data_IF_877535919206
#
_entry.id   IF_877535919206
#
_cell.length_a   1.000
_cell.length_b   1.000
_cell.length_c   1.000
_cell.angle_alpha   90.00
_cell.angle_beta   90.00
_cell.angle_gamma   90.00
#
_symmetry.space_group_name_H-M   'P 1'
#
loop_
_entity.id
_entity.type
_entity.pdbx_description
1 polymer ?
#
# COMPACT_ATOMS: atom_id res chain seq x y z
N UNK A 1 7.77 -27.81 2.71
CA UNK A 1 6.84 -26.85 3.64
C UNK A 1 5.60 -26.92 2.67
N UNK A 2 4.78 -27.72 3.67
CA UNK A 2 3.05 -27.38 2.34
C UNK A 2 3.22 -25.69 2.94
N UNK A 3 3.40 -24.76 2.07
CA UNK A 3 2.63 -23.41 2.20
C UNK A 3 1.43 -23.16 2.49
N UNK A 4 0.82 -23.32 2.96
CA UNK A 4 -0.55 -22.74 2.98
C UNK A 4 -0.65 -21.89 2.81
N UNK A 5 -1.60 -21.60 1.79
CA UNK A 5 -2.13 -20.45 1.05
C UNK A 5 -2.65 -19.35 1.21
N UNK A 6 -1.71 -18.54 0.92
CA UNK A 6 -1.81 -16.50 1.90
C UNK A 6 -3.41 -16.30 1.93
N UNK A 7 -4.33 -16.98 0.44
CA UNK A 7 -5.80 -16.95 0.25
C UNK A 7 -6.00 -17.44 1.64
N UNK A 8 -6.19 -18.45 2.22
CA UNK A 8 -6.71 -19.81 3.30
C UNK A 8 -6.19 -18.79 4.56
N UNK A 9 -5.22 -18.02 5.12
CA UNK A 9 -4.66 -17.47 5.77
C UNK A 9 -5.17 -16.48 6.34
N UNK A 10 -5.31 -15.60 4.83
CA UNK A 10 -5.89 -14.19 5.69
C UNK A 10 -6.98 -14.03 4.11
N UNK A 11 -8.24 -14.87 4.70
CA UNK A 11 -9.09 -14.28 3.53
C UNK A 11 -9.40 -13.20 3.12
N UNK A 12 -9.66 -12.93 1.65
CA UNK A 12 -9.90 -11.72 1.16
C UNK A 12 -10.92 -10.42 1.95
N UNK A 13 -12.49 -11.58 2.21
CA UNK A 13 -13.63 -10.40 3.23
C UNK A 13 -12.99 -10.23 4.36
N UNK A 14 -12.53 -10.96 5.32
CA UNK A 14 -11.79 -10.65 6.53
C UNK A 14 -10.48 -9.42 6.20
N UNK A 15 -9.69 -9.57 5.56
CA UNK A 15 -8.55 -8.55 5.51
C UNK A 15 -9.90 -7.53 4.87
N UNK A 16 -10.31 -7.10 3.90
CA UNK A 16 -11.47 -5.86 3.70
C UNK A 16 -12.25 -5.28 4.16
N UNK A 17 -12.61 -6.11 5.16
CA UNK A 17 -13.87 -5.73 6.11
C UNK A 17 -12.79 -5.15 7.44
N UNK A 18 -11.37 -5.72 7.86
CA UNK A 18 -10.60 -5.03 8.79
C UNK A 18 -10.00 -3.27 8.28
N UNK A 19 -9.58 -3.83 6.96
CA UNK A 19 -9.19 -2.31 6.53
C UNK A 19 -10.19 -1.13 6.43
N UNK A 20 -11.32 -1.60 6.01
CA UNK A 20 -12.53 -1.00 5.75
C UNK A 20 -12.72 -0.09 7.52
N UNK A 21 -12.56 -1.09 8.42
CA UNK A 21 -13.13 -0.44 9.76
C UNK A 21 -12.02 0.46 9.98
N UNK A 22 -10.74 0.02 9.90
CA UNK A 22 -10.26 1.26 10.31
C UNK A 22 -9.85 2.52 9.64
N UNK A 23 -10.10 2.62 8.28
CA UNK A 23 -10.87 3.39 7.53
C UNK A 23 -11.86 4.35 7.94
N UNK A 24 -12.79 3.60 8.37
CA UNK A 24 -14.17 4.44 8.85
C UNK A 24 -14.03 5.02 9.93
N UNK A 25 -13.12 4.02 10.94
CA UNK A 25 -12.65 5.16 11.95
C UNK A 25 -11.93 5.77 12.33
N UNK A 26 -10.98 6.53 11.03
CA UNK A 26 -10.06 7.49 10.94
C UNK A 26 -8.08 6.76 11.34
N UNK A 27 -8.23 5.25 11.81
CA UNK A 27 -7.47 4.92 12.05
C UNK A 27 -6.72 5.07 11.04
N UNK A 28 -6.42 5.26 9.72
CA UNK A 28 -5.58 4.91 9.17
C UNK A 28 -3.79 5.04 9.18
N UNK A 29 -3.32 5.68 10.21
CA UNK A 29 -2.15 5.62 10.64
C UNK A 29 -1.59 3.99 11.32
N UNK A 30 -2.69 3.38 11.50
CA UNK A 30 -2.46 1.94 12.62
C UNK A 30 -1.09 1.13 11.62
N UNK A 31 -1.41 1.24 10.93
CA UNK A 31 -0.62 -0.09 9.83
C UNK A 31 1.11 0.80 9.62
N UNK A 32 1.67 1.69 10.25
CA UNK A 32 2.68 2.20 10.77
C UNK A 32 3.61 1.85 11.95
N UNK A 33 3.88 0.76 12.40
CA UNK A 33 4.71 0.46 13.48
C UNK A 33 5.67 1.44 14.31
N UNK A 34 5.62 2.50 14.01
CA UNK A 34 5.72 4.03 14.47
C UNK A 34 5.23 3.86 15.61
N UNK A 35 6.42 4.34 17.00
CA UNK A 35 5.36 5.07 17.91
C UNK A 35 5.22 6.50 17.87
N UNK A 36 5.46 7.19 16.29
CA UNK A 36 5.22 8.72 16.43
C UNK A 36 3.61 7.75 16.21
N UNK A 37 3.09 9.16 16.84
CA UNK A 37 1.17 9.25 16.80
C UNK A 37 1.30 10.15 15.72
N UNK A 38 0.85 9.83 14.34
CA UNK A 38 0.87 10.50 13.69
C UNK A 38 -0.65 10.75 13.39
N UNK A 39 -1.85 12.14 13.43
CA UNK A 39 -2.75 12.28 13.15
C UNK A 39 -2.91 12.20 11.46
N UNK A 40 -4.09 11.46 10.94
CA UNK A 40 -4.59 11.96 9.46
C UNK A 40 -5.65 12.88 9.80
N UNK A 41 -5.75 13.71 8.96
CA UNK A 41 -6.58 14.65 8.91
C UNK A 41 -7.80 13.65 8.85
N UNK A 42 -9.01 14.05 8.96
CA UNK A 42 -10.32 13.14 9.14
C UNK A 42 -10.08 13.06 7.08
N UNK A 43 -11.15 11.72 6.72
CA UNK A 43 -11.18 11.46 5.54
C UNK A 43 -12.32 12.41 4.45
N UNK A 44 -12.84 13.30 5.15
CA UNK A 44 -13.47 14.27 4.36
C UNK A 44 -13.16 15.50 4.29
N UNK A 45 -12.27 15.48 4.84
CA UNK A 45 -11.57 17.30 5.07
C UNK A 45 -10.20 17.09 3.93
N UNK A 46 -9.52 16.86 3.97
CA UNK A 46 -8.81 16.72 2.46
C UNK A 46 -8.32 15.64 1.74
N UNK A 47 -8.42 15.78 0.51
CA UNK A 47 -8.54 14.51 -0.20
C UNK A 47 -6.81 14.21 -0.30
N UNK A 48 -7.22 12.49 0.03
CA UNK A 48 -5.97 11.64 0.62
C UNK A 48 -4.72 12.11 -0.08
N UNK A 49 -3.87 13.23 0.00
CA UNK A 49 -2.21 13.10 -0.38
C UNK A 49 -1.44 14.57 0.04
N UNK A 50 -2.13 14.71 1.40
CA UNK A 50 -1.23 16.03 1.69
C UNK A 50 -0.89 15.94 3.19
N UNK A 51 -0.14 14.83 3.45
CA UNK A 51 0.80 14.75 4.82
C UNK A 51 1.23 16.24 4.90
N UNK A 52 1.48 16.46 6.22
CA UNK A 52 2.17 17.22 6.68
C UNK A 52 3.56 16.27 6.65
N UNK A 53 4.82 16.39 5.99
CA UNK A 53 5.86 15.70 5.80
C UNK A 53 6.55 15.57 7.33
N UNK A 54 6.14 14.86 8.15
CA UNK A 54 6.66 14.52 9.71
C UNK A 54 7.33 13.81 8.97
N UNK A 55 8.97 13.50 8.29
CA UNK A 55 10.30 12.83 7.81
C UNK A 55 9.69 11.41 8.30
N UNK A 56 9.86 11.18 9.47
CA UNK A 56 9.49 9.33 10.16
C UNK A 56 8.29 9.22 9.58
N UNK A 57 7.16 10.12 9.31
CA UNK A 57 6.53 9.12 8.81
C UNK A 57 6.64 8.90 7.52
N UNK A 58 7.23 9.71 6.45
CA UNK A 58 7.05 9.89 5.22
C UNK A 58 8.17 8.46 4.62
N UNK A 59 9.32 8.37 5.66
CA UNK A 59 10.23 7.34 5.56
C UNK A 59 9.48 6.05 6.03
N UNK A 60 8.75 5.81 6.86
CA UNK A 60 8.22 4.99 7.44
C UNK A 60 7.04 4.29 6.34
N UNK A 61 6.00 5.13 6.09
CA UNK A 61 5.32 4.88 4.99
C UNK A 61 5.98 4.50 3.91
N UNK A 62 6.71 4.80 2.82
CA UNK A 62 7.82 4.55 1.90
C UNK A 62 8.20 3.13 1.70
N UNK A 63 8.83 3.05 3.03
CA UNK A 63 10.22 1.82 3.34
C UNK A 63 8.73 0.55 3.31
N UNK A 64 7.89 0.63 4.15
CA UNK A 64 6.64 -0.83 3.85
C UNK A 64 6.13 -0.26 2.18
N UNK A 65 5.85 0.49 1.96
CA UNK A 65 5.39 0.49 0.39
C UNK A 65 6.45 -0.12 -0.32
N UNK A 66 7.76 0.16 -0.29
CA UNK A 66 8.66 -1.02 -1.00
C UNK A 66 8.83 -1.99 -0.98
N UNK A 67 9.27 -2.23 0.77
CA UNK A 67 9.15 -3.85 1.57
C UNK A 67 8.17 -4.72 0.44
N UNK A 68 7.07 -4.02 0.66
CA UNK A 68 5.61 -4.30 0.12
C UNK A 68 5.51 -5.26 -0.96
N UNK A 69 5.95 -4.22 -2.19
CA UNK A 69 6.57 -4.60 -3.51
C UNK A 69 7.41 -5.36 -3.37
N UNK A 70 8.59 -5.83 -3.31
CA UNK A 70 9.23 -6.58 -2.95
C UNK A 70 8.59 -8.31 -2.57
N UNK A 71 7.65 -7.91 -1.53
CA UNK A 71 7.03 -9.45 -1.10
C UNK A 71 5.70 -9.66 -2.05
N UNK A 72 5.39 -8.65 -3.05
CA UNK A 72 4.08 -8.60 -3.85
C UNK A 72 5.07 -9.58 -5.33
N UNK A 73 5.63 -9.06 -5.46
CA UNK A 73 6.77 -9.96 -6.59
C UNK A 73 7.52 -11.03 -6.56
N UNK A 74 8.35 -11.52 -5.00
CA UNK A 74 8.21 -12.90 -4.33
C UNK A 74 7.24 -13.70 -4.77
N UNK A 75 5.95 -13.54 -3.85
CA UNK A 75 4.90 -14.19 -4.19
C UNK A 75 4.05 -13.85 -5.62
N UNK A 76 4.14 -13.42 -6.20
CA UNK A 76 3.35 -13.44 -7.83
C UNK A 76 4.09 -14.25 -8.58
N UNK A 77 5.64 -14.41 -8.52
CA UNK A 77 6.81 -15.21 -8.32
C UNK A 77 6.61 -16.88 -8.63
N UNK A 78 6.04 -17.03 -7.67
CA UNK A 78 5.87 -18.26 -6.78
C UNK A 78 4.40 -19.13 -7.13
N UNK A 79 3.38 -17.69 -6.52
CA UNK A 79 2.04 -18.51 -6.96
C UNK A 79 1.36 -18.09 -8.34
N UNK A 80 1.74 -17.74 -9.17
CA UNK A 80 1.28 -17.36 -10.74
C UNK A 80 2.57 -17.48 -12.30
N UNK A 81 2.18 -18.62 -12.48
CA UNK A 81 3.76 -18.09 -13.45
C UNK A 81 3.57 -17.69 -14.77
N UNK A 82 2.16 -17.41 -15.09
CA UNK A 82 2.16 -16.32 -16.43
C UNK A 82 1.32 -15.06 -16.20
N UNK A 83 1.89 -14.53 -15.23
CA UNK A 83 1.36 -12.98 -15.32
C UNK A 83 1.48 -12.47 -16.04
N UNK A 84 0.76 -11.28 -16.77
CA UNK A 84 1.17 -10.25 -17.84
C UNK A 84 2.59 -9.08 -17.41
N UNK A 85 3.11 -9.06 -18.53
CA UNK A 85 4.52 -8.14 -18.12
C UNK A 85 3.75 -6.54 -18.70
N UNK A 86 4.00 -5.93 -17.80
CA UNK A 86 3.96 -4.33 -18.99
C UNK A 86 4.80 -4.12 -19.92
N UNK A 87 4.77 -3.94 -20.63
CA UNK A 87 6.00 -3.16 -22.01
C UNK A 87 6.22 -1.42 -21.92
N UNK A 88 5.64 -0.76 -20.50
CA UNK A 88 6.69 0.18 -20.42
C UNK A 88 7.93 -0.05 -19.71
N UNK A 89 7.88 -0.80 -18.54
CA UNK A 89 8.75 -1.25 -17.65
C UNK A 89 9.37 -2.50 -17.94
N UNK A 90 8.79 -3.46 -18.32
CA UNK A 90 9.16 -4.53 -18.18
C UNK A 90 8.93 -5.64 -16.81
N UNK A 91 8.07 -4.80 -15.74
CA UNK A 91 7.40 -5.52 -14.23
C UNK A 91 6.29 -6.13 -14.82
N UNK A 92 5.96 -7.15 -13.82
CA UNK A 92 4.63 -7.67 -13.50
C UNK A 92 3.25 -6.75 -13.59
N UNK A 93 2.33 -6.49 -14.52
CA UNK A 93 1.08 -5.72 -14.54
C UNK A 93 1.04 -5.38 -13.26
N UNK A 94 0.33 -6.24 -12.59
CA UNK A 94 -0.25 -5.92 -11.37
C UNK A 94 0.68 -4.67 -10.10
N UNK A 95 2.10 -5.10 -10.38
CA UNK A 95 2.74 -4.01 -9.98
C UNK A 95 2.26 -2.74 -10.22
N UNK A 96 2.61 -2.39 -11.81
CA UNK A 96 2.11 -0.89 -12.35
C UNK A 96 0.87 -0.96 -11.51
N UNK A 97 0.00 -1.48 -11.82
CA UNK A 97 -1.47 -0.96 -11.58
C UNK A 97 -1.55 -0.10 -9.83
N UNK A 98 -1.05 -1.15 -8.56
CA UNK A 98 -0.70 -1.18 -7.33
C UNK A 98 -0.07 0.36 -7.62
N UNK A 99 1.23 0.87 -7.88
CA UNK A 99 1.90 1.60 -8.31
C UNK A 99 1.27 3.04 -8.15
N UNK A 100 0.31 2.73 -9.48
CA UNK A 100 -0.52 3.99 -9.96
C UNK A 100 -1.79 4.32 -9.15
N UNK A 101 -2.03 3.49 -8.30
CA UNK A 101 -3.51 3.78 -7.12
C UNK A 101 -2.58 4.06 -6.09
N UNK A 102 -1.99 3.96 -5.63
CA UNK A 102 -1.30 4.33 -4.23
C UNK A 102 -0.24 5.46 -4.14
N UNK A 103 -0.08 6.24 -5.23
CA UNK A 103 0.30 7.37 -5.67
C UNK A 103 -0.92 8.04 -6.13
N UNK A 104 -2.29 7.85 -5.80
CA UNK A 104 -3.35 8.58 -6.05
C UNK A 104 -3.92 8.56 -4.56
N UNK A 105 -3.70 7.56 -3.84
CA UNK A 105 -4.49 7.45 -2.24
C UNK A 105 -3.86 6.66 -1.71
N UNK A 106 -4.11 6.94 -0.47
CA UNK A 106 -3.34 5.81 0.62
C UNK A 106 -3.97 4.15 0.86
N UNK A 107 -2.48 3.52 1.06
CA UNK A 107 -2.19 1.92 0.99
C UNK A 107 -3.50 1.48 1.22
N UNK A 108 -4.07 2.01 2.69
CA UNK A 108 -4.99 0.82 2.91
C UNK A 108 -6.03 1.45 2.01
N UNK A 109 -6.65 2.10 1.30
CA UNK A 109 -8.20 2.81 0.61
C UNK A 109 -7.50 2.07 -0.49
N UNK A 110 -6.41 1.64 -1.62
CA UNK A 110 -6.10 0.81 -2.42
C UNK A 110 -6.53 -0.40 -2.04
N UNK A 111 -6.00 -0.95 -1.30
CA UNK A 111 -5.75 -2.13 -0.90
C UNK A 111 -7.59 -2.70 -0.39
N UNK A 112 -8.35 -1.59 0.16
CA UNK A 112 -9.49 -2.05 0.19
C UNK A 112 -10.24 -1.92 -1.50
N UNK A 113 -9.81 -1.45 -2.09
CA UNK A 113 -10.44 -1.09 -3.52
C UNK A 113 -10.17 -2.50 -3.97
N UNK A 114 -8.53 -3.27 -3.85
CA UNK A 114 -8.25 -4.36 -4.62
C UNK A 114 -9.06 -5.47 -4.22
N UNK A 115 -9.78 -5.55 -2.52
CA UNK A 115 -9.74 -6.62 -1.81
C UNK A 115 -11.28 -7.14 -2.51
N UNK A 116 -12.23 -6.11 -2.79
CA UNK A 116 -13.40 -5.30 -3.17
C UNK A 116 -13.97 -6.11 -4.32
N UNK A 117 -15.40 -7.08 -4.44
CA UNK A 117 -15.09 -7.58 -5.60
C UNK A 117 -16.78 -7.22 -5.48
N UNK A 118 -17.86 -6.26 -4.31
CA UNK A 118 -18.86 -6.68 -4.51
C UNK A 118 -19.69 -4.77 -5.09
N UNK A 119 -20.25 -4.24 -4.79
CA UNK A 119 -20.47 -2.83 -5.72
C UNK A 119 -20.14 -1.78 -4.59
N UNK A 120 -19.50 -1.74 -3.74
CA UNK A 120 -19.22 -0.77 -2.80
C UNK A 120 -17.40 0.30 -3.67
N UNK A 121 -17.90 1.04 -3.81
CA UNK A 121 -17.03 2.05 -4.69
C UNK A 121 -16.86 3.46 -2.86
N UNK A 122 -15.49 3.40 -3.41
CA UNK A 122 -14.91 4.49 -2.05
C UNK A 122 -15.21 6.04 -2.81
N UNK A 123 -15.55 6.26 -3.47
CA UNK A 123 -15.94 7.68 -4.40
C UNK A 123 -17.42 8.07 -3.63
N UNK A 124 -18.55 6.76 -3.72
CA UNK A 124 -19.77 7.07 -3.23
C UNK A 124 -19.48 7.46 -1.91
N UNK A 125 -18.56 7.50 -0.79
CA UNK A 125 -18.50 7.56 0.24
C UNK A 125 -18.03 8.79 0.70
N UNK A 126 -16.69 9.14 -0.01
CA UNK A 126 -15.36 10.15 0.14
C UNK A 126 -15.44 10.67 -0.93
N UNK A 127 -16.09 11.92 -2.07
CA UNK A 127 -16.25 12.39 -3.34
C UNK A 127 -14.74 12.71 -3.67
N UNK A 128 -13.37 12.77 -3.07
CA UNK A 128 -12.16 13.19 -3.53
C UNK A 128 -11.68 12.10 -4.03
N UNK A 129 -12.09 10.94 -3.74
CA UNK A 129 -11.18 9.61 -4.08
C UNK A 129 -11.51 9.11 -5.31
N UNK A 130 -10.62 8.73 -6.13
CA UNK A 130 -10.69 8.63 -7.69
C UNK A 130 -11.78 7.26 -8.00
N UNK A 131 -13.03 7.68 -8.81
CA UNK A 131 -13.53 6.91 -9.21
C UNK A 131 -12.95 5.25 -10.06
N UNK A 132 -11.67 5.55 -10.33
CA UNK A 132 -11.18 4.45 -11.25
C UNK A 132 -10.29 3.65 -10.99
N UNK A 133 -10.19 3.73 -9.13
CA UNK A 133 -9.39 2.94 -8.90
C UNK A 133 -9.59 1.21 -9.43
N UNK A 134 -8.07 0.20 -9.31
CA UNK A 134 -8.58 -0.95 -9.60
C UNK A 134 -8.99 -1.84 -8.74
N UNK A 135 -10.75 -1.73 -8.14
CA UNK A 135 -11.36 -2.72 -7.37
C UNK A 135 -11.39 -4.37 -8.34
N UNK A 136 -11.13 -5.17 -7.57
CA UNK A 136 -10.90 -6.77 -7.38
C UNK A 136 -10.22 -6.78 -7.97
N UNK A 137 -9.04 -6.48 -7.60
CA UNK A 137 -8.18 -7.88 -8.52
C UNK A 137 -7.50 -8.37 -7.51
N UNK A 138 -7.64 -8.61 -6.58
CA UNK A 138 -7.80 -9.98 -6.22
C UNK A 138 -8.58 -11.30 -6.70
N UNK A 139 -9.56 -10.97 -7.30
CA UNK A 139 -9.90 -11.88 -8.27
C UNK A 139 -9.18 -12.50 -9.33
N UNK A 140 -8.06 -11.60 -9.64
CA UNK A 140 -6.93 -12.00 -11.08
C UNK A 140 -5.68 -12.50 -10.52
N UNK A 141 -5.39 -12.16 -8.80
CA UNK A 141 -4.34 -11.94 -8.27
C UNK A 141 -4.45 -12.53 -6.70
N UNK A 142 -5.06 -13.44 -6.34
CA UNK A 142 -6.07 -13.57 -5.19
C UNK A 142 -4.36 -14.10 -3.75
N UNK A 143 -3.50 -14.57 -4.35
CA UNK A 143 -2.65 -14.83 -3.65
C UNK A 143 -1.47 -13.60 -3.13
N UNK A 144 -1.30 -12.99 -3.94
CA UNK A 144 -0.77 -11.83 -4.09
C UNK A 144 -1.14 -10.41 -3.51
N UNK A 145 -2.48 -10.35 -3.68
CA UNK A 145 -2.99 -9.18 -3.06
C UNK A 145 -3.52 -9.46 -1.58
N UNK A 146 -3.85 -10.68 -1.41
CA UNK A 146 -4.27 -11.39 0.19
C UNK A 146 -3.18 -11.16 1.20
N UNK A 147 -1.71 -11.59 0.38
CA UNK A 147 -0.08 -11.37 0.80
C UNK A 147 0.14 -10.28 0.86
N UNK A 148 0.07 -9.25 0.48
CA UNK A 148 0.22 -7.71 0.22
C UNK A 148 -0.73 -6.96 1.51
N UNK A 149 -1.62 -7.26 1.71
CA UNK A 149 -2.60 -6.76 2.23
C UNK A 149 -2.30 -7.27 3.91
N UNK A 150 -2.36 -8.35 3.66
CA UNK A 150 -1.50 -9.11 5.25
C UNK A 150 -0.60 -8.60 5.93
N UNK A 151 0.29 -8.31 5.08
CA UNK A 151 1.86 -7.56 5.05
C UNK A 151 1.72 -6.20 5.39
N UNK A 152 1.04 -5.69 4.85
CA UNK A 152 0.82 -3.92 5.24
C UNK A 152 -0.24 -4.15 6.04
N UNK A 153 -1.36 -4.85 6.80
CA UNK A 153 -1.86 -5.30 7.77
C UNK A 153 -1.38 -5.41 9.05
N UNK A 154 0.13 -5.59 8.74
CA UNK A 154 0.90 -6.36 10.40
C UNK A 154 0.70 -7.79 10.80
N UNK A 155 -0.30 -8.61 10.12
CA UNK A 155 -0.64 -9.82 9.76
C UNK A 155 0.72 -10.73 10.21
N UNK A 156 1.04 -10.96 11.34
CA UNK A 156 2.84 -12.14 11.01
C UNK A 156 3.67 -11.58 9.83
N UNK A 157 3.59 -9.71 10.34
CA UNK A 157 4.68 -8.95 9.43
C UNK A 157 6.13 -9.53 9.22
N UNK A 158 6.73 -10.00 10.11
CA UNK A 158 7.86 -10.65 10.36
C UNK A 158 8.49 -12.02 9.61
N UNK A 159 7.34 -12.78 9.32
CA UNK A 159 7.21 -13.68 8.68
C UNK A 159 7.38 -13.43 7.09
N UNK A 160 6.96 -12.40 6.56
CA UNK A 160 7.09 -11.82 5.27
C UNK A 160 8.15 -11.07 5.08
N UNK A 161 8.84 -10.52 5.85
CA UNK A 161 10.34 -9.97 5.81
C UNK A 161 11.41 -11.00 5.75
N UNK A 162 11.19 -12.07 6.42
CA UNK A 162 11.96 -13.42 6.05
C UNK A 162 11.95 -13.30 4.86
N UNK A 163 11.57 -13.13 3.86
CA UNK A 163 11.01 -13.73 2.33
C UNK A 163 12.17 -12.58 1.85
N UNK A 164 12.68 -11.56 2.11
CA UNK A 164 13.00 -10.66 1.63
C UNK A 164 14.54 -10.22 1.71
N UNK A 165 15.79 -10.62 0.89
CA UNK A 165 17.18 -10.66 1.05
C UNK A 165 17.41 -9.41 1.74
N UNK A 166 18.46 -8.87 2.47
CA UNK A 166 18.71 -8.02 3.17
C UNK A 166 19.62 -6.79 2.35
N UNK A 167 19.76 -7.49 1.17
CA UNK A 167 19.81 -5.97 -0.20
C UNK A 167 19.12 -5.84 -0.25
N UNK A 168 17.71 -6.54 -0.61
CA UNK A 168 16.60 -5.97 -1.09
C UNK A 168 16.35 -4.69 0.15
N UNK A 169 16.24 -4.97 0.90
CA UNK A 169 15.91 -4.60 2.42
C UNK A 169 16.67 -3.22 2.28
N UNK A 170 17.95 -3.00 1.94
CA UNK A 170 18.63 -2.05 2.11
C UNK A 170 18.71 -0.69 1.05
N UNK A 171 18.28 -1.75 -0.19
CA UNK A 171 17.77 -1.03 -1.75
C UNK A 171 16.06 -0.27 -1.39
N UNK A 172 15.12 -0.78 -0.64
CA UNK A 172 13.86 -0.39 0.13
C UNK A 172 13.98 0.71 1.27
N UNK A 173 15.01 0.68 2.18
CA UNK A 173 15.61 1.81 2.82
C UNK A 173 15.82 2.50 2.11
N UNK A 174 16.92 3.09 0.93
CA UNK A 174 17.65 3.96 0.00
C UNK A 174 16.56 4.25 -0.55
N UNK A 175 15.64 3.89 -0.94
CA UNK A 175 14.57 4.18 -1.87
C UNK A 175 13.45 5.26 -1.23
N UNK A 176 13.05 4.87 0.66
CA UNK A 176 12.16 5.68 1.38
C UNK A 176 13.18 6.77 1.76
N UNK A 177 14.22 6.75 2.46
CA UNK A 177 14.94 8.33 2.16
C UNK A 177 15.19 9.29 1.15
N UNK A 178 15.15 8.97 -0.16
CA UNK A 178 14.90 9.63 -1.14
C UNK A 178 14.45 10.50 -1.24
N UNK A 179 12.80 9.33 -1.94
CA UNK A 179 11.43 10.28 -1.41
C UNK A 179 11.01 11.02 -0.12
N UNK A 180 11.90 10.44 0.47
CA UNK A 180 11.24 11.75 2.56
C UNK A 180 12.51 12.90 2.36
N UNK A 181 13.55 12.69 1.31
CA UNK A 181 14.19 14.22 0.59
C UNK A 181 13.13 14.63 -0.05
N UNK A 182 12.57 14.10 -1.13
CA UNK A 182 12.16 14.83 -2.23
C UNK A 182 10.80 15.61 -1.97
N UNK A 183 9.97 14.84 -0.88
CA UNK A 183 8.98 15.37 0.02
C UNK A 183 8.87 16.95 0.76
N UNK A 184 10.22 16.50 1.58
CA UNK A 184 10.90 17.95 2.40
C UNK A 184 11.13 19.02 1.25
N UNK A 185 11.70 18.80 0.44
CA UNK A 185 12.26 19.55 -0.66
C UNK A 185 11.13 20.07 -1.03
N UNK A 186 10.40 19.80 -2.01
CA UNK A 186 9.08 20.20 -2.32
C UNK A 186 8.15 21.11 -1.33
N UNK A 187 8.44 20.33 -0.08
CA UNK A 187 7.61 21.57 1.05
C UNK A 187 8.11 22.63 1.20
N UNK A 188 9.31 22.22 1.11
CA UNK A 188 10.39 23.91 1.67
C UNK A 188 10.19 24.74 -0.15
N UNK A 189 9.98 24.09 -0.69
CA UNK A 189 9.67 25.55 -1.81
C UNK A 189 8.86 25.87 -2.02
N UNK A 190 7.48 25.41 -1.81
CA UNK A 190 5.89 25.75 -1.48
C UNK A 190 5.55 26.66 -0.68
N UNK A 191 6.77 26.19 0.78
CA UNK A 191 6.92 28.06 1.90
C UNK A 191 7.23 28.83 1.02
N UNK A 192 8.62 28.97 0.40
CA UNK A 192 9.25 30.24 -0.24
C UNK A 192 8.16 30.76 -1.19
N UNK A 193 7.28 30.16 -2.31
CA UNK A 193 6.64 30.69 -2.94
C UNK A 193 5.31 31.26 -2.23
N UNK A 194 5.05 31.04 -1.12
CA UNK A 194 3.88 31.82 -0.54
C UNK A 194 4.25 32.81 0.44
N UNK A 195 5.55 33.21 0.31
CA UNK A 195 6.06 34.83 1.05
C UNK A 195 6.15 35.47 -0.16
#
# INVERSE_FOLDING_TARGET
MSQNSYLEKYPPSTLRNYYREKILHNQAHWFLSSETVVTFPPLHQKGWCRYYAIPEFVYSYFRLLALGSEILEQILEISQRDYLISPQDNRPVLLSLMESDIHRVIAPIAISAWLTVDEFRWDKYIPQIPRDLNYGLVTQYPEAICAYAAFMGNFNRNQFLDLISTVSISKCELLAQQETFRQIKELKNKKLLRK
#
